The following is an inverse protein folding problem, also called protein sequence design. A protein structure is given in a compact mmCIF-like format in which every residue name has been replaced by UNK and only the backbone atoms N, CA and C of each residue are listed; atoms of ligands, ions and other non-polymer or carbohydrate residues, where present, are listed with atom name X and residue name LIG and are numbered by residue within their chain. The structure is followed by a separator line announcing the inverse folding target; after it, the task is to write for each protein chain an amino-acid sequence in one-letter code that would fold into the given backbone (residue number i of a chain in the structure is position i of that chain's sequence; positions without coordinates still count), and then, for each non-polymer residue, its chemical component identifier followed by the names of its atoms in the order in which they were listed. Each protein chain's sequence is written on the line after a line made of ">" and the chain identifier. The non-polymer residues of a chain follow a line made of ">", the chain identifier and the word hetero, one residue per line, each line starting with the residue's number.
data_IF_694304581182
#
_entry.id   IF_694304581182
#
_cell.length_a   1.000
_cell.length_b   1.000
_cell.length_c   1.000
_cell.angle_alpha   90.00
_cell.angle_beta   90.00
_cell.angle_gamma   90.00
#
_symmetry.space_group_name_H-M   'P 1'
#
loop_
_entity.id
_entity.type
_entity.pdbx_description
1 polymer ?
#
# COMPACT_ATOMS: atom_id res chain seq x y z
N UNK A 1 -9.09 24.90 -10.07
CA UNK A 1 -8.23 24.05 -10.14
C UNK A 1 -8.14 22.82 -10.09
N UNK A 2 -7.84 21.83 -11.53
CA UNK A 2 -8.05 20.29 -11.48
C UNK A 2 -6.93 20.25 -10.35
N UNK A 3 -6.63 19.07 -9.26
CA UNK A 3 -5.56 18.85 -8.65
C UNK A 3 -4.33 18.57 -9.89
N UNK A 4 -3.66 18.60 -9.25
CA UNK A 4 -2.10 18.88 -10.37
C UNK A 4 -2.17 17.12 -10.25
N UNK A 5 -2.78 16.29 -11.30
CA UNK A 5 -2.68 14.63 -11.06
C UNK A 5 -0.96 14.51 -11.07
N UNK A 6 -0.62 14.12 -10.13
CA UNK A 6 0.80 13.80 -9.76
C UNK A 6 1.47 12.67 -10.58
N UNK A 7 1.79 12.99 -11.48
CA UNK A 7 2.23 11.64 -12.52
C UNK A 7 2.93 10.10 -12.02
N UNK A 8 2.34 9.63 -10.80
CA UNK A 8 2.74 8.39 -10.38
C UNK A 8 3.21 7.27 -11.57
N UNK A 9 3.24 7.56 -12.89
CA UNK A 9 3.80 6.48 -13.74
C UNK A 9 5.07 6.09 -13.43
N UNK A 10 5.96 7.28 -12.72
CA UNK A 10 7.41 6.62 -11.96
C UNK A 10 7.43 5.88 -11.37
N UNK A 11 6.25 5.61 -10.15
CA UNK A 11 6.31 4.91 -8.93
C UNK A 11 6.76 3.30 -9.58
N UNK A 12 7.57 2.53 -9.04
CA UNK A 12 7.61 1.09 -9.67
C UNK A 12 6.79 0.32 -8.83
N UNK A 13 6.16 -0.85 -10.04
CA UNK A 13 5.44 -1.80 -8.43
C UNK A 13 6.15 -2.41 -7.75
N UNK A 14 5.60 -2.28 -6.07
CA UNK A 14 6.87 -3.57 -5.49
C UNK A 14 5.78 -3.95 -4.64
N UNK A 15 6.10 -4.52 -3.68
CA UNK A 15 5.25 -5.45 -2.63
C UNK A 15 5.33 -5.56 -1.23
N UNK A 16 4.79 -5.61 -0.66
CA UNK A 16 5.28 -5.76 1.20
C UNK A 16 4.16 -6.49 1.62
N UNK A 17 4.82 -7.52 2.51
CA UNK A 17 4.19 -8.32 3.29
C UNK A 17 4.25 -8.61 4.31
N UNK A 18 3.98 -8.81 5.46
CA UNK A 18 3.62 -8.79 6.90
C UNK A 18 2.97 -9.66 7.35
N UNK A 19 3.22 -10.36 9.04
CA UNK A 19 2.39 -11.33 9.58
C UNK A 19 1.63 -9.93 10.64
N UNK A 20 0.40 -10.06 10.58
CA UNK A 20 -0.47 -9.40 11.77
C UNK A 20 -1.54 -10.97 12.17
N UNK A 21 -0.48 -10.90 13.37
CA UNK A 21 -1.48 -12.09 13.86
C UNK A 21 -1.09 -13.12 13.30
N UNK A 22 -2.44 -13.83 13.12
CA UNK A 22 -2.81 -15.22 12.43
C UNK A 22 -2.97 -14.69 11.13
N UNK A 23 -3.06 -13.58 10.66
CA UNK A 23 -3.22 -12.86 9.47
C UNK A 23 -2.22 -12.79 8.49
N UNK A 24 -1.83 -12.61 7.29
CA UNK A 24 -1.04 -11.78 6.84
C UNK A 24 -1.65 -10.46 6.17
N UNK A 25 -1.13 -9.67 6.30
CA UNK A 25 -0.74 -8.04 5.35
C UNK A 25 -0.06 -7.71 4.74
N UNK A 26 -0.31 -6.67 3.21
CA UNK A 26 0.46 -6.47 2.69
C UNK A 26 0.14 -5.42 1.84
N UNK A 27 0.84 -4.66 1.27
CA UNK A 27 0.72 -3.56 0.38
C UNK A 27 1.01 -3.82 -0.74
N UNK A 28 0.49 -3.69 -2.14
CA UNK A 28 1.12 -3.27 -3.35
C UNK A 28 1.01 -1.82 -4.18
N UNK A 29 2.04 -1.48 -4.39
CA UNK A 29 2.23 -0.30 -5.48
C UNK A 29 1.85 -0.69 -7.07
N UNK A 30 0.78 0.00 -7.31
CA UNK A 30 0.68 -0.08 -8.87
C UNK A 30 -0.52 1.09 -9.35
N UNK A 31 0.15 1.16 -10.66
CA UNK A 31 -0.82 2.19 -11.83
C UNK A 31 -1.29 3.67 -11.12
N UNK A 32 0.17 3.90 -10.18
CA UNK A 32 -0.36 5.50 -8.88
C UNK A 32 -1.79 4.93 -7.64
N UNK A 33 -1.46 4.32 -7.41
CA UNK A 33 -1.99 3.43 -6.32
C UNK A 33 -1.49 2.28 -5.50
N UNK A 34 -1.87 2.55 -4.25
CA UNK A 34 -1.94 1.55 -2.92
C UNK A 34 -2.54 0.60 -3.17
N UNK A 35 -2.46 -0.82 -3.31
CA UNK A 35 -3.95 -1.75 -2.75
C UNK A 35 -3.43 -2.49 -1.30
N UNK A 36 -4.11 -2.17 -0.58
CA UNK A 36 -4.13 -2.76 1.26
C UNK A 36 -4.84 -3.90 0.33
N UNK A 37 -3.87 -5.01 1.22
CA UNK A 37 -4.54 -6.33 1.03
C UNK A 37 -4.11 -7.08 2.54
N UNK A 38 -5.62 -7.74 2.97
CA UNK A 38 -5.46 -8.89 3.97
C UNK A 38 -6.04 -10.20 4.02
N UNK A 39 -5.29 -11.28 4.43
CA UNK A 39 -5.46 -12.40 3.85
C UNK A 39 -5.37 -13.23 5.37
N UNK A 40 -6.68 -13.76 5.90
CA UNK A 40 -6.98 -14.46 7.24
C UNK A 40 -6.06 -15.55 6.73
N UNK A 41 -5.63 -16.56 7.88
CA UNK A 41 -4.79 -18.00 7.69
C UNK A 41 -3.99 -18.08 6.99
N UNK A 42 -3.07 -17.93 7.32
CA UNK A 42 -1.67 -18.20 6.92
C UNK A 42 -1.59 -18.92 5.32
N UNK A 43 0.26 -19.42 5.23
CA UNK A 43 0.36 -19.34 3.52
C UNK A 43 -1.15 -20.45 3.37
N UNK A 44 -1.76 -20.16 2.61
CA UNK A 44 -3.02 -20.29 1.90
C UNK A 44 -4.47 -20.19 1.72
N UNK A 45 -4.92 -19.11 2.11
CA UNK A 45 -6.14 -18.64 2.34
C UNK A 45 -6.53 -17.74 1.06
N UNK A 46 -7.74 -18.47 0.37
CA UNK A 46 -8.40 -18.13 -0.86
C UNK A 46 -9.97 -17.70 -0.61
N UNK A 47 -10.05 -17.67 0.91
CA UNK A 47 -11.50 -16.85 1.48
C UNK A 47 -11.30 -15.76 2.09
N UNK A 48 -11.96 -14.59 1.88
CA UNK A 48 -12.00 -13.16 2.50
C UNK A 48 -11.02 -12.28 2.51
N UNK A 49 -10.19 -12.20 1.00
CA UNK A 49 -9.05 -11.52 0.66
C UNK A 49 -9.84 -10.06 1.32
N UNK A 50 -9.39 -9.12 1.27
CA UNK A 50 -10.39 -7.82 1.52
C UNK A 50 -8.95 -6.56 0.90
N UNK A 51 -9.17 -6.15 -0.44
CA UNK A 51 -8.55 -5.24 -0.66
C UNK A 51 -9.08 -3.86 -0.76
N UNK A 52 -7.93 -3.11 0.08
CA UNK A 52 -8.41 -1.31 -0.15
C UNK A 52 -7.68 -0.30 -0.73
N UNK A 53 -8.40 -0.30 -2.29
CA UNK A 53 -7.61 0.73 -2.77
C UNK A 53 -7.18 1.93 -2.14
N UNK A 54 -6.04 2.97 -2.08
CA UNK A 54 -6.00 3.95 -1.45
C UNK A 54 -4.86 4.70 -2.62
N UNK A 55 -5.29 6.06 -2.92
CA UNK A 55 -3.98 6.91 -4.11
C UNK A 55 -2.84 7.17 -3.37
N UNK A 56 -1.70 7.34 -3.81
CA UNK A 56 -0.46 7.82 -3.09
C UNK A 56 -0.77 8.84 -2.73
N UNK A 57 -1.35 9.93 -2.36
CA UNK A 57 -1.89 11.33 -2.10
C UNK A 57 -2.19 11.41 -1.17
N UNK A 58 -3.42 10.23 -0.95
CA UNK A 58 -4.23 10.34 0.11
C UNK A 58 -3.25 9.13 1.45
N UNK A 59 -2.10 8.69 1.03
CA UNK A 59 -1.17 8.00 1.64
C UNK A 59 -0.13 8.68 2.45
N UNK A 60 -0.11 10.34 1.65
CA UNK A 60 1.15 10.79 1.71
C UNK A 60 0.59 12.07 2.62
N UNK A 61 -0.87 12.73 2.51
CA UNK A 61 -1.51 13.41 3.25
C UNK A 61 -2.12 12.96 4.74
N UNK A 62 -2.75 11.50 4.46
CA UNK A 62 -3.57 10.89 5.90
C UNK A 62 -2.88 9.88 6.36
N UNK A 63 -1.96 9.28 5.69
CA UNK A 63 -0.93 7.90 6.41
C UNK A 63 -1.88 6.43 5.38
N UNK A 64 -1.18 5.83 5.96
CA UNK A 64 -2.08 4.69 5.38
C UNK A 64 -3.70 4.30 6.13
N UNK A 65 -4.37 4.08 5.15
CA UNK A 65 -5.88 3.21 5.57
C UNK A 65 -5.85 2.19 6.83
N UNK A 66 -4.76 0.92 6.95
CA UNK A 66 -4.89 0.46 7.67
C UNK A 66 -3.73 -0.03 8.49
N UNK A 67 -3.67 -0.63 9.45
CA UNK A 67 -2.22 -0.70 10.45
C UNK A 67 -1.22 -1.58 9.62
N UNK A 68 -0.11 -0.70 9.51
CA UNK A 68 1.49 -0.92 8.57
C UNK A 68 1.91 -0.88 9.77
N UNK A 69 3.03 -1.79 9.30
CA UNK A 69 4.58 -1.57 10.57
C UNK A 69 5.39 -0.54 10.09
N UNK A 70 5.94 0.26 11.11
CA UNK A 70 6.71 1.59 10.12
C UNK A 70 8.04 1.58 9.33
N UNK A 71 8.86 0.43 9.47
CA UNK A 71 9.30 -0.18 8.29
C UNK A 71 9.04 0.14 7.03
N UNK A 72 7.90 -0.53 6.60
CA UNK A 72 6.86 -0.57 5.58
C UNK A 72 6.32 0.82 5.25
N UNK A 73 5.90 1.49 6.08
CA UNK A 73 5.30 2.84 6.43
C UNK A 73 6.58 3.72 5.44
N UNK A 74 7.63 3.67 6.71
CA UNK A 74 8.84 4.56 5.85
C UNK A 74 9.10 4.28 4.42
N UNK A 75 9.12 2.60 3.60
CA UNK A 75 10.22 2.51 3.11
C UNK A 75 8.91 2.75 1.69
N UNK A 76 7.59 2.79 1.94
CA UNK A 76 6.42 3.15 0.94
C UNK A 76 6.98 4.46 0.58
N UNK A 77 7.07 5.67 2.07
CA UNK A 77 6.94 7.01 1.45
C UNK A 77 8.53 7.47 1.19
N UNK A 78 9.52 7.32 1.45
CA UNK A 78 10.70 7.05 0.27
C UNK A 78 10.45 6.72 -0.74
N UNK A 79 9.99 5.43 -1.41
CA UNK A 79 9.66 5.30 -3.01
C UNK A 79 8.66 6.13 -3.45
N UNK A 80 7.52 6.90 -2.65
CA UNK A 80 6.50 7.81 -3.34
C UNK A 80 7.44 9.47 -3.40
N UNK A 81 8.30 9.38 -2.32
CA UNK A 81 8.71 11.03 -2.35
C UNK A 81 10.40 10.81 -3.31
N UNK A 82 11.17 9.55 -3.29
CA UNK A 82 11.80 8.98 -4.59
C UNK A 82 11.02 9.55 -6.15
N UNK A 83 10.02 8.99 -6.52
CA UNK A 83 9.31 9.25 -7.81
C UNK A 83 8.77 10.33 -7.98
N UNK A 84 8.81 11.80 -7.07
CA UNK A 84 8.39 12.59 -7.25
C UNK A 84 9.46 13.82 -8.05
#
# INVERSE_FOLDING_TARGET
>A
MAPRSKDWSAVPGRSWEWAEGSSTSGVHTCEGKLVWWTRPGGAGGYFGEVASEQSFDAFLEAGPAVFVPDDVARELRALLEASE
#
